data_IF_051134006436
#
_entry.id   IF_051134006436
#
_cell.length_a   1.000
_cell.length_b   1.000
_cell.length_c   1.000
_cell.angle_alpha   90.00
_cell.angle_beta   90.00
_cell.angle_gamma   90.00
#
_symmetry.space_group_name_H-M   'P 1'
#
loop_
_entity.id
_entity.type
_entity.pdbx_description
1 polymer ?
#
# COMPACT_ATOMS: atom_id res chain seq x y z
N UNK A 1 -18.30 29.24 -7.30
CA UNK A 1 -18.46 30.31 -6.35
C UNK A 1 -16.85 29.75 -5.39
N UNK A 2 -15.50 30.11 -5.97
CA UNK A 2 -14.59 29.93 -5.70
C UNK A 2 -13.32 31.16 -6.30
N UNK A 3 -13.89 32.01 -6.78
CA UNK A 3 -13.54 33.20 -7.36
C UNK A 3 -13.59 34.16 -6.98
N UNK A 4 -12.66 34.33 -5.51
CA UNK A 4 -12.56 35.36 -5.12
C UNK A 4 -11.18 35.88 -5.42
N UNK A 5 -10.49 36.86 -4.37
CA UNK A 5 -8.83 37.86 -5.03
C UNK A 5 -8.17 36.97 -3.86
N UNK A 6 -8.49 36.24 -3.35
CA UNK A 6 -7.49 35.25 -2.05
C UNK A 6 -7.46 33.66 -3.00
N UNK A 7 -7.86 33.30 -3.74
CA UNK A 7 -7.89 32.22 -4.66
C UNK A 7 -6.93 32.13 -5.95
N UNK A 8 -7.13 33.62 -6.70
CA UNK A 8 -6.36 33.92 -7.84
C UNK A 8 -4.65 34.12 -7.24
N UNK A 9 -4.64 34.83 -6.04
CA UNK A 9 -3.59 34.91 -5.26
C UNK A 9 -2.60 33.40 -5.19
N UNK A 10 -3.69 32.04 -4.05
CA UNK A 10 -3.15 30.91 -3.87
C UNK A 10 -2.80 30.53 -5.19
N UNK A 11 -3.25 30.74 -6.25
CA UNK A 11 -2.87 30.11 -7.51
C UNK A 11 -1.64 30.41 -8.35
N UNK A 12 -1.38 31.89 -7.84
CA UNK A 12 -0.14 32.62 -8.55
C UNK A 12 1.21 31.77 -7.70
N UNK A 13 0.65 31.60 -6.32
CA UNK A 13 2.26 31.40 -5.55
C UNK A 13 2.22 29.80 -5.73
N UNK A 14 1.00 29.06 -5.89
CA UNK A 14 1.74 27.91 -6.04
C UNK A 14 1.96 27.46 -7.82
N UNK A 15 1.43 28.18 -8.43
CA UNK A 15 2.24 28.30 -10.19
C UNK A 15 3.82 29.09 -9.99
N UNK A 16 4.05 29.98 -9.09
CA UNK A 16 5.45 30.53 -9.09
C UNK A 16 6.38 29.11 -8.29
N UNK A 17 5.53 29.03 -6.85
CA UNK A 17 7.17 27.33 -6.74
C UNK A 17 6.98 26.32 -7.51
N UNK A 18 5.95 25.56 -8.41
CA UNK A 18 5.90 25.10 -9.45
C UNK A 18 7.09 25.08 -10.47
N UNK A 19 6.88 27.02 -10.93
CA UNK A 19 8.02 26.98 -11.89
C UNK A 19 9.18 26.82 -11.38
N UNK A 20 9.92 27.42 -9.86
CA UNK A 20 10.92 27.73 -9.39
C UNK A 20 11.37 25.84 -9.19
N UNK A 21 11.00 24.82 -8.70
CA UNK A 21 11.01 23.15 -8.92
C UNK A 21 11.59 23.04 -9.75
N UNK A 22 10.58 23.48 -11.00
CA UNK A 22 10.86 22.84 -12.83
C UNK A 22 12.27 23.57 -13.28
N UNK A 23 12.69 24.79 -12.56
CA UNK A 23 13.74 24.88 -12.94
C UNK A 23 14.71 24.81 -12.35
N UNK A 24 14.83 24.23 -11.22
CA UNK A 24 15.66 23.57 -10.70
C UNK A 24 16.10 22.30 -10.92
N UNK A 25 15.27 21.59 -11.89
CA UNK A 25 14.90 20.28 -12.41
C UNK A 25 15.63 20.81 -13.21
N UNK A 26 14.98 21.51 -14.14
CA UNK A 26 15.75 21.44 -15.49
C UNK A 26 17.26 21.45 -15.53
N UNK A 27 17.94 22.71 -14.83
CA UNK A 27 19.11 23.01 -14.54
C UNK A 27 19.91 21.97 -14.55
N UNK A 28 19.56 21.02 -13.72
CA UNK A 28 20.13 19.50 -13.51
C UNK A 28 19.95 18.56 -13.94
N UNK A 29 18.64 18.92 -15.20
CA UNK A 29 18.68 17.47 -15.91
C UNK A 29 19.19 17.85 -17.43
N UNK A 30 19.60 18.97 -17.63
CA UNK A 30 20.07 19.89 -18.89
C UNK A 30 21.84 19.65 -18.87
N UNK A 31 22.36 19.63 -17.98
CA UNK A 31 23.66 19.68 -17.41
C UNK A 31 24.46 18.65 -18.34
N UNK A 32 25.52 18.94 -19.31
CA UNK A 32 25.60 18.23 -20.44
C UNK A 32 26.99 17.35 -19.24
N UNK A 33 27.66 18.45 -18.70
CA UNK A 33 28.98 17.69 -17.97
C UNK A 33 28.28 16.69 -16.52
N UNK A 34 27.19 16.79 -15.74
CA UNK A 34 26.39 15.59 -15.18
C UNK A 34 27.14 14.07 -14.51
N UNK A 35 27.56 13.89 -16.25
CA UNK A 35 28.24 12.41 -15.60
C UNK A 35 29.52 12.46 -15.32
N UNK A 36 30.44 13.25 -15.30
CA UNK A 36 31.51 14.12 -15.10
C UNK A 36 32.30 14.18 -13.59
N UNK A 37 30.81 14.58 -12.56
CA UNK A 37 31.03 14.94 -11.49
C UNK A 37 31.03 13.81 -10.30
N UNK A 38 30.92 12.58 -11.00
CA UNK A 38 30.83 11.33 -10.23
C UNK A 38 29.19 11.05 -9.53
N UNK A 39 28.36 12.16 -9.80
CA UNK A 39 27.04 11.85 -9.55
C UNK A 39 26.07 11.46 -10.64
N UNK A 40 26.89 10.44 -11.20
CA UNK A 40 26.26 9.66 -12.39
C UNK A 40 24.94 8.60 -12.11
N UNK A 41 24.08 9.00 -12.46
CA UNK A 41 22.64 8.17 -11.95
C UNK A 41 21.56 9.00 -12.20
N UNK A 42 20.13 8.41 -11.07
CA UNK A 42 19.17 9.10 -11.32
C UNK A 42 19.60 10.57 -10.80
N UNK A 43 18.81 11.17 -10.60
CA UNK A 43 18.70 12.72 -10.42
C UNK A 43 18.17 12.24 -8.96
N UNK A 44 18.63 12.65 -7.52
CA UNK A 44 17.97 12.77 -6.29
C UNK A 44 16.94 14.15 -5.93
N UNK A 45 16.06 13.52 -5.59
CA UNK A 45 14.32 14.27 -5.45
C UNK A 45 14.62 13.89 -3.96
N UNK A 46 15.10 15.45 -3.04
CA UNK A 46 14.51 15.20 -2.05
C UNK A 46 13.20 15.19 -1.25
N UNK A 47 12.34 15.51 -2.30
CA UNK A 47 10.88 15.42 -1.98
C UNK A 47 10.43 13.75 -1.77
N UNK A 48 10.78 13.27 -2.47
CA UNK A 48 10.87 11.98 -3.19
C UNK A 48 11.30 10.96 -1.93
N UNK A 49 12.44 11.75 -1.48
CA UNK A 49 13.60 10.88 -0.20
C UNK A 49 12.30 10.91 1.29
N UNK A 50 11.93 12.29 1.36
CA UNK A 50 11.40 12.82 2.10
C UNK A 50 9.79 11.70 2.45
N UNK A 51 9.26 11.62 1.73
CA UNK A 51 8.35 10.89 1.42
C UNK A 51 8.23 9.41 1.40
N UNK A 52 9.27 8.71 1.10
CA UNK A 52 10.12 7.04 1.23
C UNK A 52 10.47 7.31 2.82
N UNK A 53 11.06 7.91 3.39
CA UNK A 53 11.22 8.50 4.68
C UNK A 53 9.99 8.14 5.88
N UNK A 54 9.47 8.85 5.63
CA UNK A 54 7.83 9.33 6.62
C UNK A 54 7.20 7.66 6.26
N UNK A 55 6.63 6.74 4.74
CA UNK A 55 6.84 5.44 4.96
C UNK A 55 7.68 4.43 5.74
N UNK A 56 9.21 5.28 6.38
CA UNK A 56 9.85 4.04 6.31
C UNK A 56 9.54 4.07 8.16
N UNK A 57 9.05 5.57 8.96
CA UNK A 57 9.31 5.84 9.75
C UNK A 57 7.70 5.80 10.39
N UNK A 58 6.50 4.88 9.73
CA UNK A 58 5.01 5.26 10.27
C UNK A 58 4.80 4.97 11.55
N UNK A 59 5.64 3.63 12.23
CA UNK A 59 5.51 3.26 13.40
C UNK A 59 5.67 4.37 14.46
N UNK A 60 6.81 4.90 14.59
CA UNK A 60 7.10 6.14 15.27
C UNK A 60 6.13 6.99 15.10
N UNK A 61 5.75 7.36 14.33
CA UNK A 61 4.31 8.81 14.11
C UNK A 61 2.92 7.83 14.27
N UNK A 62 3.16 6.45 14.95
CA UNK A 62 1.47 5.74 14.97
C UNK A 62 0.73 6.43 16.45
N UNK A 63 -0.38 6.41 16.12
CA UNK A 63 -0.79 6.80 17.42
C UNK A 63 -1.96 5.97 17.54
N UNK A 64 -2.33 5.26 18.78
CA UNK A 64 -2.95 4.09 19.21
C UNK A 64 -4.51 4.83 19.17
N UNK A 65 -5.23 5.00 18.07
CA UNK A 65 -6.77 5.62 18.34
C UNK A 65 -7.87 4.50 18.41
N UNK A 66 -8.82 4.44 19.12
CA UNK A 66 -9.96 3.36 18.96
C UNK A 66 -10.10 3.04 17.73
N UNK A 67 -10.73 4.12 16.76
CA UNK A 67 -10.82 4.09 15.65
C UNK A 67 -9.65 3.01 14.27
N UNK A 68 -8.43 3.42 14.73
CA UNK A 68 -7.50 2.42 14.40
C UNK A 68 -7.17 0.98 14.70
N UNK A 69 -6.66 1.08 16.16
CA UNK A 69 -6.62 -0.04 16.63
C UNK A 69 -7.99 -1.49 16.56
N UNK A 70 -9.47 -0.52 16.50
CA UNK A 70 -10.37 -1.41 16.07
C UNK A 70 -10.32 -2.28 14.22
N UNK A 71 -9.81 -0.69 13.41
CA UNK A 71 -9.69 -1.57 11.75
C UNK A 71 -8.13 -2.26 11.59
N UNK A 72 -7.39 -2.06 12.45
CA UNK A 72 -5.88 -3.11 12.42
C UNK A 72 -6.64 -4.10 12.84
N UNK A 73 -7.31 -4.92 14.00
CA UNK A 73 -7.47 -6.12 14.37
C UNK A 73 -8.54 -6.26 13.78
N UNK A 74 -9.84 -5.90 13.60
CA UNK A 74 -10.59 -6.67 12.46
C UNK A 74 -9.65 -7.40 11.38
N UNK A 75 -9.14 -6.26 10.73
CA UNK A 75 -8.18 -6.49 9.38
C UNK A 75 -7.21 -8.14 9.59
N UNK A 76 -7.36 -8.12 10.87
CA UNK A 76 -6.19 -9.32 11.24
C UNK A 76 -7.16 -10.99 11.23
N UNK A 77 -8.36 -10.30 12.25
CA UNK A 77 -9.37 -11.60 12.86
C UNK A 77 -10.14 -12.04 11.97
N UNK A 78 -10.38 -10.70 10.76
CA UNK A 78 -11.75 -11.58 10.32
C UNK A 78 -11.33 -12.02 9.50
N UNK A 79 -10.12 -12.41 8.19
CA UNK A 79 -9.76 -13.24 7.28
C UNK A 79 -9.40 -14.72 8.33
N UNK A 80 -8.62 -14.70 9.07
CA UNK A 80 -8.39 -15.83 9.72
C UNK A 80 -9.49 -16.76 10.16
N UNK A 81 -10.81 -16.06 10.70
CA UNK A 81 -11.74 -16.52 10.92
C UNK A 81 -12.86 -17.08 10.26
N UNK A 82 -13.31 -16.20 9.01
CA UNK A 82 -13.49 -16.45 7.83
C UNK A 82 -12.96 -17.41 6.97
N UNK A 83 -11.84 -17.84 6.67
CA UNK A 83 -10.86 -18.56 6.16
C UNK A 83 -11.29 -20.30 6.95
N UNK A 84 -11.19 -20.01 8.52
CA UNK A 84 -11.26 -21.02 9.08
C UNK A 84 -12.76 -21.66 8.88
N UNK A 85 -13.36 -20.75 9.39
CA UNK A 85 -14.91 -20.84 8.94
C UNK A 85 -15.70 -21.99 7.92
N UNK A 86 -15.01 -21.52 6.13
CA UNK A 86 -15.01 -21.88 5.25
C UNK A 86 -14.21 -23.56 5.40
N UNK A 87 -13.17 -23.71 5.65
CA UNK A 87 -12.12 -24.83 5.73
C UNK A 87 -13.36 -26.05 6.86
N UNK A 88 -13.51 -25.42 7.58
CA UNK A 88 -14.60 -26.39 8.21
C UNK A 88 -15.95 -26.91 7.91
N UNK A 89 -16.39 -25.59 7.30
CA UNK A 89 -17.93 -25.80 6.14
C UNK A 89 -17.05 -27.15 5.00
N UNK A 90 -16.38 -26.74 4.41
CA UNK A 90 -16.14 -27.96 3.50
C UNK A 90 -15.51 -29.26 3.68
N UNK A 91 -15.04 -29.29 4.96
CA UNK A 91 -14.35 -30.49 6.09
C UNK A 91 -15.91 -31.37 6.19
N UNK A 92 -16.70 -30.79 6.87
CA UNK A 92 -17.54 -31.04 7.48
C UNK A 92 -18.74 -31.59 6.52
N UNK A 93 -18.57 -31.06 5.27
CA UNK A 93 -19.54 -31.37 4.34
C UNK A 93 -18.96 -32.82 3.31
N UNK A 94 -17.75 -32.44 3.05
CA UNK A 94 -17.19 -33.55 2.99
C UNK A 94 -17.02 -35.01 3.56
N UNK A 95 -16.89 -35.26 5.01
CA UNK A 95 -17.25 -36.03 5.67
C UNK A 95 -19.04 -36.56 5.87
N UNK A 96 -19.65 -35.60 5.19
CA UNK A 96 -20.92 -36.14 5.13
C UNK A 96 -21.43 -36.85 3.81
N UNK A 97 -20.73 -36.24 3.23
CA UNK A 97 -20.57 -36.88 1.38
C UNK A 97 -19.96 -38.78 1.70
N UNK A 98 -18.78 -38.67 2.22
CA UNK A 98 -18.07 -40.26 2.58
C UNK A 98 -19.03 -40.86 3.89
N UNK A 99 -19.34 -40.62 4.63
CA UNK A 99 -20.45 -41.04 5.57
C UNK A 99 -21.82 -41.38 4.63
N UNK A 100 -22.12 -40.60 3.83
CA UNK A 100 -23.73 -40.94 3.08
C UNK A 100 -22.96 -42.26 1.84
N UNK A 101 -21.74 -42.88 1.83
CA UNK A 101 -21.38 -43.52 0.56
C UNK A 101 -21.17 -42.84 -0.73
N UNK A 102 -21.57 -40.90 -1.02
CA UNK A 102 -21.81 -40.36 -2.38
C UNK A 102 -20.11 -40.61 -2.60
N UNK A 103 -19.17 -40.74 -1.99
CA UNK A 103 -17.53 -40.57 -2.76
C UNK A 103 -17.15 -41.94 -2.48
N UNK A 104 -16.73 -42.49 -3.55
CA UNK A 104 -16.41 -43.87 -4.06
C UNK A 104 -14.39 -44.40 -3.45
N UNK A 105 -14.05 -45.05 -2.26
CA UNK A 105 -13.27 -45.00 -1.48
C UNK A 105 -12.08 -44.75 -2.65
N UNK A 106 -11.86 -45.30 -4.11
CA UNK A 106 -10.57 -44.59 -4.47
C UNK A 106 -11.05 -42.97 -4.69
N UNK A 107 -11.64 -41.83 -4.57
CA UNK A 107 -11.60 -40.68 -4.31
C UNK A 107 -11.26 -40.15 -3.78
N UNK A 108 -11.14 -40.70 -2.74
CA UNK A 108 -10.97 -40.12 -1.22
C UNK A 108 -9.01 -39.98 -1.20
N UNK A 109 -9.02 -38.27 -0.62
CA UNK A 109 -7.69 -37.48 -0.17
C UNK A 109 -6.94 -38.13 0.52
N UNK A 110 -7.78 -38.71 1.61
CA UNK A 110 -6.61 -39.26 2.96
C UNK A 110 -7.49 -40.46 3.13
N UNK A 111 -6.98 -41.49 2.57
CA UNK A 111 -7.28 -42.86 2.77
C UNK A 111 -7.01 -44.00 3.78
N UNK A 112 -5.25 -43.30 4.21
CA UNK A 112 -4.49 -44.16 4.96
C UNK A 112 -3.99 -44.11 6.37
N UNK A 113 -4.22 -42.21 6.78
CA UNK A 113 -4.21 -41.35 7.65
C UNK A 113 -5.09 -40.81 8.58
#
# INVERSE_FOLDING_TARGET
MADGPESVSAIRERAAIKAAIKREYQKQVLNPYRHGSGEGGALFDPALQRFMSMRATQYDFFRPTPKASLLGTLMIVAPILGYGLLLKRDKDQFEKKIRTGQVAYADREFKFY
#
